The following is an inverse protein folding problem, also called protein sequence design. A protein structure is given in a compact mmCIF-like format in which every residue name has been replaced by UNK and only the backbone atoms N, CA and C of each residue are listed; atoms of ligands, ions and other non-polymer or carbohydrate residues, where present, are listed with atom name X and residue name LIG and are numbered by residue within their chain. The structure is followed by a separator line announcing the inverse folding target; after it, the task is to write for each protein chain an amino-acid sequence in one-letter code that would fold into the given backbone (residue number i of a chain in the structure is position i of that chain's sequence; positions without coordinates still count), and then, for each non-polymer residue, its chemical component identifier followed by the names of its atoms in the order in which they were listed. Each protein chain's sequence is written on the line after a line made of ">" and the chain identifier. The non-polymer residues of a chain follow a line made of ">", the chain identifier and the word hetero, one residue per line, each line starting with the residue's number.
data_IF_670373222864
#
_entry.id   IF_670373222864
#
_cell.length_a   1.000
_cell.length_b   1.000
_cell.length_c   1.000
_cell.angle_alpha   90.00
_cell.angle_beta   90.00
_cell.angle_gamma   90.00
#
_symmetry.space_group_name_H-M   'P 1'
#
loop_
_entity.id
_entity.type
_entity.pdbx_description
1 polymer ?
#
# COMPACT_ATOMS: atom_id res chain seq x y z
N UNK A 1 -7.81 12.35 -20.95
CA UNK A 1 -7.51 12.83 -19.40
C UNK A 1 -5.95 12.45 -19.04
N UNK A 2 -5.30 13.89 -18.28
CA UNK A 2 -3.89 13.76 -18.49
C UNK A 2 -3.58 12.93 -17.38
N UNK A 3 -2.43 12.48 -17.44
CA UNK A 3 -1.67 11.83 -16.18
C UNK A 3 -1.80 12.60 -15.15
N UNK A 4 -1.82 12.31 -13.84
CA UNK A 4 -1.68 13.14 -12.67
C UNK A 4 0.02 12.73 -12.07
N UNK A 5 0.94 13.89 -12.34
CA UNK A 5 2.43 13.45 -11.97
C UNK A 5 2.55 13.95 -10.50
N UNK A 6 1.54 14.18 -9.61
CA UNK A 6 1.87 13.97 -8.43
C UNK A 6 1.79 12.76 -7.68
N UNK A 7 1.25 11.65 -8.08
CA UNK A 7 0.70 10.38 -8.63
C UNK A 7 2.16 9.48 -8.66
N UNK A 8 2.78 10.18 -9.87
CA UNK A 8 3.75 9.20 -9.77
C UNK A 8 5.20 10.08 -8.90
N UNK A 9 5.21 11.19 -8.64
CA UNK A 9 5.79 12.06 -7.99
C UNK A 9 6.03 11.06 -6.55
N UNK A 10 4.81 10.67 -6.01
CA UNK A 10 4.53 10.31 -4.34
C UNK A 10 5.14 8.57 -4.91
N UNK A 11 4.65 7.93 -5.95
CA UNK A 11 5.51 6.75 -6.09
C UNK A 11 7.53 6.69 -6.14
N UNK A 12 7.38 7.98 -6.79
CA UNK A 12 9.44 8.23 -6.43
C UNK A 12 9.46 7.90 -5.38
N UNK A 13 8.94 9.26 -4.12
CA UNK A 13 9.34 9.31 -2.96
C UNK A 13 9.44 7.87 -2.23
N UNK A 14 8.85 6.77 -2.89
CA UNK A 14 8.48 5.41 -1.75
C UNK A 14 9.58 4.87 -2.65
N UNK A 15 10.34 5.41 -3.89
CA UNK A 15 11.07 4.16 -4.34
C UNK A 15 11.99 4.96 -3.53
N UNK A 16 12.63 6.43 -3.34
CA UNK A 16 14.01 6.83 -2.45
C UNK A 16 13.69 6.29 -1.34
N UNK A 17 12.76 6.19 -0.43
CA UNK A 17 12.84 6.17 0.71
C UNK A 17 12.94 4.31 0.91
N UNK A 18 12.47 3.21 -0.04
CA UNK A 18 12.97 1.86 -0.46
C UNK A 18 14.46 1.81 -0.34
N UNK A 19 14.91 2.59 -1.61
CA UNK A 19 16.51 2.32 -2.06
C UNK A 19 17.02 3.04 -0.22
N UNK A 20 16.68 4.23 0.39
CA UNK A 20 17.64 4.53 1.14
C UNK A 20 17.25 3.47 2.51
N UNK A 21 16.41 3.11 2.96
CA UNK A 21 16.11 2.09 3.83
C UNK A 21 16.70 0.60 3.57
N UNK A 22 17.08 -0.07 2.54
CA UNK A 22 17.56 -1.05 2.43
C UNK A 22 18.87 -0.66 2.21
N UNK A 23 19.42 -0.10 1.66
CA UNK A 23 20.96 0.46 1.64
C UNK A 23 21.63 0.73 2.69
N UNK A 24 20.92 1.70 4.13
CA UNK A 24 21.12 1.63 5.05
C UNK A 24 21.44 0.61 5.89
N UNK A 25 20.20 -0.41 5.64
CA UNK A 25 20.61 -1.57 6.47
C UNK A 25 21.07 -2.25 6.20
N UNK A 26 21.62 -2.40 4.79
CA UNK A 26 22.39 -3.56 4.15
C UNK A 26 23.85 -2.99 4.19
N UNK A 27 24.25 -2.05 4.21
CA UNK A 27 25.75 -1.60 4.18
C UNK A 27 26.64 -1.12 5.11
N UNK A 28 25.48 -0.50 5.98
CA UNK A 28 26.55 0.85 7.06
C UNK A 28 26.84 -0.71 7.93
N UNK A 29 27.99 -0.23 8.79
CA UNK A 29 28.42 -1.01 9.69
C UNK A 29 27.43 -1.00 11.04
N UNK A 30 27.99 -1.92 12.21
CA UNK A 30 27.28 -2.08 13.06
C UNK A 30 27.19 -1.01 14.26
N UNK A 31 28.19 0.12 13.82
CA UNK A 31 28.62 1.15 15.19
C UNK A 31 27.59 2.60 14.46
N UNK A 32 27.40 2.56 13.08
CA UNK A 32 26.44 3.53 12.54
C UNK A 32 25.25 3.13 12.36
N UNK A 33 24.63 2.23 12.83
CA UNK A 33 23.47 1.57 12.75
C UNK A 33 22.91 2.02 13.91
N UNK A 34 23.84 1.91 15.14
CA UNK A 34 23.28 2.97 16.65
C UNK A 34 23.28 4.35 16.44
N UNK A 35 23.46 4.62 15.77
CA UNK A 35 23.30 6.14 15.44
C UNK A 35 21.75 6.60 15.86
N UNK A 36 21.33 7.69 16.43
CA UNK A 36 19.95 8.46 15.81
C UNK A 36 19.69 8.58 14.27
N UNK A 37 20.84 8.71 13.64
CA UNK A 37 20.45 9.07 11.89
C UNK A 37 19.92 7.96 11.88
N UNK A 38 20.86 6.76 11.86
CA UNK A 38 19.94 5.43 11.39
C UNK A 38 18.50 5.17 11.91
N UNK A 39 18.55 5.63 13.89
CA UNK A 39 16.97 5.61 13.55
C UNK A 39 16.04 6.07 12.96
N UNK A 40 16.41 7.36 12.77
CA UNK A 40 15.44 8.30 11.72
C UNK A 40 14.69 7.97 11.11
N UNK A 41 15.88 7.14 9.82
CA UNK A 41 16.09 7.07 8.51
C UNK A 41 14.94 6.09 9.02
N UNK A 42 15.28 4.44 9.55
CA UNK A 42 14.38 3.95 9.34
C UNK A 42 12.91 4.16 9.79
N UNK A 43 12.49 5.74 10.35
CA UNK A 43 11.44 5.53 10.42
C UNK A 43 10.30 6.05 8.74
N UNK A 44 11.23 6.71 8.04
CA UNK A 44 11.21 6.66 6.26
C UNK A 44 11.09 5.51 6.12
N UNK A 45 11.75 4.41 6.29
CA UNK A 45 11.75 3.14 5.74
C UNK A 45 10.51 2.57 6.08
N UNK A 46 9.85 2.86 7.06
CA UNK A 46 8.13 2.26 6.92
C UNK A 46 7.13 3.01 6.10
N UNK A 47 7.38 3.62 5.75
CA UNK A 47 6.25 4.38 4.14
C UNK A 47 6.28 3.63 3.09
N UNK A 48 7.61 3.53 2.44
CA UNK A 48 7.29 3.03 0.89
C UNK A 48 6.15 1.93 0.81
N UNK A 49 6.60 0.79 1.74
CA UNK A 49 4.96 -0.31 0.98
C UNK A 49 3.60 0.34 1.54
N UNK A 50 3.34 0.76 2.29
CA UNK A 50 2.14 1.57 2.98
C UNK A 50 1.57 3.08 1.49
N UNK A 51 2.66 3.48 0.78
CA UNK A 51 2.86 4.42 -0.32
C UNK A 51 2.26 3.64 -1.63
N UNK A 52 3.11 2.42 -1.82
CA UNK A 52 2.82 1.90 -2.97
C UNK A 52 1.17 0.89 -3.05
N UNK A 53 1.16 0.60 -1.92
CA UNK A 53 -0.02 -0.05 -2.22
C UNK A 53 -1.52 0.90 -2.13
N UNK A 54 -1.27 2.47 -1.58
CA UNK A 54 -2.76 3.35 -1.44
C UNK A 54 -2.91 3.92 -2.57
N UNK A 55 -1.26 4.14 -3.51
CA UNK A 55 -1.64 4.74 -4.82
C UNK A 55 -1.31 3.34 -6.10
N UNK A 56 -1.69 2.16 -5.45
CA UNK A 56 -2.26 1.36 -6.20
C UNK A 56 -3.89 1.28 -6.07
N UNK A 57 -4.11 1.59 -5.30
CA UNK A 57 -5.81 1.79 -4.86
C UNK A 57 -6.16 2.70 -5.63
N UNK A 58 -5.52 4.25 -5.27
CA UNK A 58 -5.84 5.48 -6.18
C UNK A 58 -5.65 5.16 -7.96
N UNK A 59 -5.11 4.20 -8.37
CA UNK A 59 -4.76 3.79 -9.51
C UNK A 59 -5.70 3.14 -10.49
N UNK A 60 -6.00 2.32 -9.47
CA UNK A 60 -7.30 1.36 -9.89
C UNK A 60 -9.01 1.92 -10.09
N UNK A 61 -9.04 3.33 -9.15
CA UNK A 61 -10.11 4.16 -9.07
C UNK A 61 -9.96 5.08 -10.04
N UNK A 62 -8.94 5.84 -10.58
CA UNK A 62 -8.43 6.19 -12.13
C UNK A 62 -9.01 5.49 -13.45
N UNK A 63 -8.15 4.29 -13.17
CA UNK A 63 -8.35 3.32 -14.39
C UNK A 63 -9.48 2.90 -14.44
N UNK A 64 -10.77 2.74 -13.49
CA UNK A 64 -12.05 2.24 -13.51
C UNK A 64 -12.82 3.40 -14.04
N UNK A 65 -12.73 4.77 -13.53
CA UNK A 65 -13.61 6.04 -13.46
C UNK A 65 -13.39 6.19 -15.24
N UNK A 66 -11.75 6.26 -15.63
CA UNK A 66 -11.50 5.86 -16.94
C UNK A 66 -12.03 5.50 -18.17
N UNK A 67 -12.53 4.25 -17.60
CA UNK A 67 -12.76 3.41 -18.35
C UNK A 67 -14.25 3.57 -18.35
N UNK A 68 -15.05 3.65 -17.09
CA UNK A 68 -16.18 3.90 -17.47
C UNK A 68 -16.91 5.26 -17.86
N UNK A 69 -16.23 5.97 -18.16
CA UNK A 69 -16.26 7.53 -19.27
C UNK A 69 -16.09 6.90 -20.48
N UNK A 70 -15.53 6.04 -21.36
CA UNK A 70 -15.55 5.39 -22.07
C UNK A 70 -16.71 4.33 -22.62
N UNK A 71 -17.59 4.51 -21.57
CA UNK A 71 -19.02 3.50 -21.89
C UNK A 71 -18.27 1.81 -21.34
N UNK A 72 -17.21 1.47 -20.88
CA UNK A 72 -16.45 0.11 -21.22
C UNK A 72 -17.52 -0.83 -20.06
N UNK A 73 -17.94 -1.61 -20.67
CA UNK A 73 -18.62 -2.61 -19.49
C UNK A 73 -18.13 -3.28 -18.22
N UNK A 74 -18.84 -3.29 -17.02
CA UNK A 74 -18.35 -3.20 -15.60
C UNK A 74 -17.44 -4.45 -15.62
N UNK A 75 -17.76 -5.46 -15.98
CA UNK A 75 -17.39 -7.00 -16.07
C UNK A 75 -15.98 -6.67 -16.77
N UNK A 76 -15.97 -6.12 -17.91
CA UNK A 76 -15.03 -5.54 -18.47
C UNK A 76 -13.98 -5.07 -17.96
N UNK A 77 -13.72 -4.33 -17.26
CA UNK A 77 -13.47 -2.98 -16.02
C UNK A 77 -12.88 -3.77 -15.19
N UNK A 78 -13.43 -4.87 -14.17
CA UNK A 78 -13.23 -5.42 -13.38
C UNK A 78 -12.11 -6.56 -13.71
N UNK A 79 -12.43 -7.49 -14.72
CA UNK A 79 -11.38 -8.59 -15.35
C UNK A 79 -10.04 -7.82 -15.27
N UNK A 80 -10.18 -6.65 -16.22
CA UNK A 80 -9.09 -5.99 -16.58
C UNK A 80 -8.12 -5.67 -15.46
N UNK A 81 -8.60 -5.24 -14.14
CA UNK A 81 -8.00 -4.69 -13.26
C UNK A 81 -7.23 -6.33 -12.69
N UNK A 82 -8.53 -7.34 -12.58
CA UNK A 82 -8.16 -7.98 -11.84
C UNK A 82 -6.51 -9.43 -12.49
N UNK A 83 -6.88 -8.77 -13.71
CA UNK A 83 -5.89 -9.35 -14.91
C UNK A 83 -4.51 -8.71 -14.84
N UNK A 84 -4.45 -7.40 -14.20
CA UNK A 84 -2.98 -6.94 -13.98
C UNK A 84 -2.76 -6.70 -13.00
N UNK A 85 -3.22 -7.12 -11.57
CA UNK A 85 -2.93 -7.63 -10.42
C UNK A 85 -2.43 -9.17 -10.60
N UNK A 86 -3.31 -10.31 -11.17
CA UNK A 86 -2.81 -11.41 -11.25
C UNK A 86 -1.10 -11.19 -12.07
N UNK A 87 -1.30 -10.17 -13.46
CA UNK A 87 0.44 -9.94 -13.61
C UNK A 87 1.17 -9.56 -12.74
N UNK A 88 0.89 -8.66 -11.72
CA UNK A 88 2.15 -8.31 -10.87
C UNK A 88 2.10 -9.23 -9.61
N UNK A 89 0.87 -10.12 -9.35
CA UNK A 89 1.72 -11.05 -8.61
C UNK A 89 2.10 -12.13 -8.88
N UNK A 90 2.38 -12.68 -10.16
CA UNK A 90 2.95 -13.32 -11.25
C UNK A 90 4.56 -12.72 -11.13
N UNK A 91 4.48 -11.65 -11.44
CA UNK A 91 5.90 -11.13 -11.41
C UNK A 91 6.61 -11.00 -9.94
N UNK A 92 6.10 -10.97 -8.85
CA UNK A 92 6.24 -11.14 -7.75
C UNK A 92 6.70 -12.16 -7.27
N UNK A 93 6.03 -13.56 -8.19
CA UNK A 93 6.80 -15.51 -7.83
C UNK A 93 7.46 -15.39 -8.71
N UNK A 94 8.21 -14.60 -10.11
CA UNK A 94 9.10 -14.62 -10.89
C UNK A 94 10.47 -14.23 -10.52
N UNK A 95 10.17 -12.97 -9.40
CA UNK A 95 11.39 -12.04 -9.56
C UNK A 95 12.24 -13.25 -8.06
N UNK A 96 10.75 -13.49 -7.40
CA UNK A 96 11.46 -14.73 -5.81
C UNK A 96 12.19 -15.58 -6.55
N UNK A 97 11.79 -16.36 -7.90
CA UNK A 97 12.30 -17.94 -8.42
C UNK A 97 13.69 -17.07 -8.63
N UNK A 98 13.73 -16.24 -9.30
CA UNK A 98 15.27 -15.55 -9.90
C UNK A 98 16.25 -15.20 -8.46
N UNK A 99 15.49 -14.79 -7.00
CA UNK A 99 16.30 -14.49 -6.29
C UNK A 99 16.77 -15.56 -5.87
N UNK A 100 16.14 -16.63 -5.68
CA UNK A 100 16.41 -17.57 -4.71
C UNK A 100 17.47 -18.64 -6.07
N UNK A 101 17.44 -18.44 -7.30
CA UNK A 101 18.38 -19.20 -7.98
C UNK A 101 19.85 -18.22 -7.97
N UNK A 102 20.26 -17.17 -7.58
CA UNK A 102 20.60 -16.22 -7.53
C UNK A 102 21.41 -16.65 -6.04
N UNK A 103 20.67 -16.70 -4.99
CA UNK A 103 21.33 -17.28 -3.64
C UNK A 103 21.63 -18.86 -3.08
N UNK A 104 21.88 -19.66 -4.70
CA UNK A 104 22.33 -20.86 -4.66
C UNK A 104 23.99 -20.93 -4.25
N UNK A 105 24.38 -21.72 -3.03
CA UNK A 105 23.97 -22.27 -2.40
C UNK A 105 23.05 -22.27 -0.87
N UNK A 106 23.30 -21.10 -0.94
CA UNK A 106 22.90 -20.45 0.51
C UNK A 106 21.26 -20.45 0.56
N UNK A 107 20.36 -19.90 0.23
CA UNK A 107 19.74 -19.64 0.13
C UNK A 107 18.38 -20.96 0.23
N UNK A 108 17.40 -21.16 1.40
CA UNK A 108 16.71 -22.12 1.40
C UNK A 108 15.39 -22.34 1.00
N UNK A 109 14.90 -23.41 0.10
CA UNK A 109 13.58 -23.89 -0.73
C UNK A 109 12.79 -23.05 -0.16
N UNK A 110 12.37 -22.87 0.97
CA UNK A 110 11.13 -21.75 1.53
C UNK A 110 11.13 -20.52 1.17
N UNK A 111 11.89 -19.94 0.95
CA UNK A 111 12.00 -18.44 0.57
C UNK A 111 11.17 -18.33 -0.84
N UNK A 112 10.93 -19.71 -1.81
CA UNK A 112 10.06 -19.25 -2.79
C UNK A 112 9.24 -18.76 -2.29
N UNK A 113 8.39 -19.63 -1.14
CA UNK A 113 7.32 -19.29 -0.55
C UNK A 113 6.99 -17.99 0.41
N UNK A 114 7.67 -17.13 0.29
CA UNK A 114 8.02 -16.07 0.89
C UNK A 114 7.09 -15.26 0.40
N UNK A 115 6.26 -13.85 1.70
CA UNK A 115 4.82 -13.35 0.85
C UNK A 115 5.56 -11.68 0.92
N UNK A 116 6.06 -11.42 0.06
CA UNK A 116 6.23 -10.27 -0.58
C UNK A 116 5.52 -9.12 -1.42
N UNK A 117 6.28 -7.73 -1.05
CA UNK A 117 5.18 -6.87 -1.25
C UNK A 117 4.39 -6.86 -2.77
N UNK A 118 4.74 -7.54 -3.77
CA UNK A 118 4.42 -7.65 -4.83
C UNK A 118 3.28 -8.75 -4.94
N UNK A 119 3.44 -9.60 -4.34
CA UNK A 119 2.53 -10.47 -4.19
C UNK A 119 0.95 -9.96 -3.30
N UNK A 120 1.17 -9.11 -1.91
CA UNK A 120 0.18 -8.26 -1.74
C UNK A 120 -0.15 -7.30 -2.29
N UNK A 121 0.74 -6.53 -3.68
CA UNK A 121 0.04 -5.37 -4.30
C UNK A 121 -0.79 -6.51 -5.48
N UNK A 122 -0.63 -7.24 -5.82
CA UNK A 122 -1.04 -8.10 -7.06
C UNK A 122 -3.00 -8.51 -6.42
N UNK A 123 -2.81 -8.98 -5.03
CA UNK A 123 -3.82 -9.83 -4.14
C UNK A 123 -5.11 -8.62 -4.31
N UNK A 124 -4.09 -7.12 -3.30
CA UNK A 124 -4.97 -6.50 -3.22
C UNK A 124 -5.50 -6.01 -4.82
N UNK A 125 -4.89 -5.62 -5.78
CA UNK A 125 -5.49 -5.37 -7.34
C UNK A 125 -6.71 -6.05 -7.73
N UNK A 126 -6.81 -7.41 -7.02
CA UNK A 126 -7.90 -8.35 -7.43
C UNK A 126 -8.98 -7.71 -6.42
N UNK A 127 -8.52 -8.12 -5.25
CA UNK A 127 -9.62 -7.64 -4.66
C UNK A 127 -10.37 -6.42 -4.82
N UNK A 128 -9.80 -5.47 -5.54
CA UNK A 128 -10.22 -4.19 -5.52
C UNK A 128 -10.92 -4.50 -6.78
N UNK A 129 -10.47 -4.89 -7.65
CA UNK A 129 -11.09 -5.30 -9.07
C UNK A 129 -12.82 -6.44 -8.60
N UNK A 130 -12.24 -7.48 -7.71
CA UNK A 130 -13.86 -7.58 -7.02
C UNK A 130 -14.57 -6.91 -6.70
N UNK A 131 -14.13 -5.97 -5.33
CA UNK A 131 -14.80 -4.98 -4.96
C UNK A 131 -15.70 -3.95 -5.90
N UNK A 132 -14.88 -3.71 -6.51
CA UNK A 132 -15.94 -2.84 -7.96
C UNK A 132 -16.55 -3.46 -8.72
N UNK A 133 -16.27 -4.62 -9.04
CA UNK A 133 -17.83 -5.61 -9.64
C UNK A 133 -18.95 -5.53 -8.97
N UNK A 134 -18.74 -5.61 -7.35
CA UNK A 134 -19.59 -6.11 -6.53
C UNK A 134 -20.44 -4.87 -6.58
N UNK A 135 -19.36 -3.40 -6.33
CA UNK A 135 -20.32 -2.18 -6.41
C UNK A 135 -21.44 -1.65 -7.34
N UNK A 136 -21.15 -2.60 -8.43
CA UNK A 136 -21.45 -2.15 -9.56
C UNK A 136 -22.79 -1.92 -9.96
N UNK A 137 -23.57 -2.44 -9.08
CA UNK A 137 -25.24 -2.75 -9.34
C UNK A 137 -26.12 -1.24 -9.18
N UNK A 138 -26.70 -0.91 -10.27
CA UNK A 138 -27.44 0.22 -10.40
C UNK A 138 -27.00 1.52 -10.79
N UNK A 139 -27.22 2.58 -11.08
CA UNK A 139 -26.88 4.06 -11.42
C UNK A 139 -26.09 4.28 -11.13
N UNK A 140 -25.06 4.79 -12.53
CA UNK A 140 -23.68 5.98 -11.95
C UNK A 140 -23.20 6.13 -11.17
N UNK A 141 -24.25 7.56 -10.51
CA UNK A 141 -23.69 8.29 -9.54
C UNK A 141 -23.91 7.85 -8.18
N UNK A 142 -24.85 6.82 -8.02
CA UNK A 142 -25.00 5.64 -6.89
C UNK A 142 -23.51 4.83 -6.63
N UNK A 143 -23.04 4.32 -7.63
CA UNK A 143 -21.86 2.95 -7.75
C UNK A 143 -20.91 3.85 -7.26
N UNK A 144 -20.58 4.92 -7.77
CA UNK A 144 -19.21 5.69 -7.29
C UNK A 144 -19.50 5.95 -5.42
N UNK A 145 -20.33 6.18 -5.12
CA UNK A 145 -20.65 6.26 -3.83
C UNK A 145 -20.39 4.96 -2.90
N UNK A 146 -21.19 4.44 -3.37
CA UNK A 146 -21.12 2.43 -2.89
C UNK A 146 -19.46 2.24 -3.09
N UNK A 147 -18.99 2.29 -4.32
CA UNK A 147 -17.84 1.93 -4.37
C UNK A 147 -17.11 2.47 -3.15
N UNK A 148 -16.90 3.44 -3.00
CA UNK A 148 -16.22 4.39 -1.72
C UNK A 148 -16.78 4.14 -0.56
N UNK A 149 -17.95 3.92 -0.11
CA UNK A 149 -18.88 3.32 1.21
C UNK A 149 -18.08 1.94 1.51
N UNK A 150 -18.30 0.71 0.11
CA UNK A 150 -17.61 -0.30 0.58
C UNK A 150 -15.89 -0.40 0.50
N UNK A 151 -15.37 0.43 -0.08
CA UNK A 151 -13.62 0.54 -0.19
C UNK A 151 -13.40 0.73 1.77
N UNK A 152 -14.32 1.83 2.06
CA UNK A 152 -13.75 2.05 3.75
C UNK A 152 -14.30 0.88 4.31
N UNK A 153 -15.23 0.37 4.02
CA UNK A 153 -16.02 -0.73 4.88
C UNK A 153 -15.00 -2.09 4.69
N UNK A 154 -14.33 -2.42 4.23
CA UNK A 154 -13.28 -3.30 3.42
C UNK A 154 -12.14 -2.97 3.98
N UNK A 155 -11.72 -1.60 4.12
CA UNK A 155 -10.46 -1.74 4.82
C UNK A 155 -10.13 -1.26 6.10
N UNK A 156 -11.66 -0.88 6.84
CA UNK A 156 -11.92 -1.09 8.32
C UNK A 156 -12.19 -2.35 8.80
N UNK A 157 -12.67 -3.36 7.97
CA UNK A 157 -13.03 -4.36 8.29
C UNK A 157 -11.55 -5.32 8.52
N UNK A 158 -10.74 -5.07 7.53
CA UNK A 158 -9.15 -5.78 7.52
C UNK A 158 -8.46 -5.17 8.50
N UNK A 159 -8.11 -4.03 8.95
CA UNK A 159 -7.79 -3.42 9.93
C UNK A 159 -8.91 -3.96 11.55
N UNK A 160 -9.68 -3.91 11.41
CA UNK A 160 -10.51 -4.40 13.00
C UNK A 160 -10.20 -6.10 12.92
N UNK A 161 -10.01 -6.91 11.96
CA UNK A 161 -9.68 -8.26 11.85
C UNK A 161 -8.30 -8.79 12.42
N UNK A 162 -7.26 -7.84 12.29
CA UNK A 162 -6.19 -7.47 11.68
C UNK A 162 -5.35 -8.34 13.16
N UNK A 163 -5.40 -7.92 14.12
CA UNK A 163 -5.43 -8.54 15.42
C UNK A 163 -5.43 -9.41 15.53
N UNK A 164 -6.84 -10.15 15.53
CA UNK A 164 -7.22 -11.46 15.97
C UNK A 164 -6.64 -12.59 14.91
N UNK A 165 -6.13 -12.19 13.66
CA UNK A 165 -5.85 -12.87 12.59
C UNK A 165 -4.28 -12.95 13.51
N UNK A 166 -3.78 -12.39 13.70
CA UNK A 166 -2.45 -12.26 14.47
C UNK A 166 -2.54 -12.90 15.64
N UNK A 167 -3.46 -13.22 16.48
CA UNK A 167 -3.12 -13.64 17.88
C UNK A 167 -4.39 -14.84 17.99
N UNK A 168 -5.84 -14.52 18.27
CA UNK A 168 -6.45 -15.43 18.84
C UNK A 168 -6.69 -16.39 17.51
N UNK A 169 -7.34 -15.66 16.42
CA UNK A 169 -8.22 -16.43 15.60
C UNK A 169 -7.20 -17.08 14.69
N UNK A 170 -5.80 -16.94 15.07
CA UNK A 170 -4.98 -17.84 13.52
C UNK A 170 -5.34 -18.74 12.76
N UNK A 171 -5.60 -18.76 11.54
CA UNK A 171 -6.13 -20.27 10.84
C UNK A 171 -4.78 -21.22 10.61
N UNK A 172 -4.66 -21.87 11.56
CA UNK A 172 -3.54 -22.73 11.48
C UNK A 172 -3.98 -23.98 11.65
N UNK A 173 -4.93 -24.36 10.77
CA UNK A 173 -5.60 -25.16 10.18
C UNK A 173 -5.21 -25.22 8.42
N UNK A 174 -5.14 -24.05 7.94
CA UNK A 174 -3.59 -23.90 6.99
C UNK A 174 -2.26 -24.27 6.71
N UNK A 175 -1.87 -24.69 5.37
CA UNK A 175 -0.50 -24.95 5.48
C UNK A 175 0.05 -23.63 5.38
N UNK A 176 1.43 -23.80 5.66
CA UNK A 176 2.29 -22.32 6.74
C UNK A 176 1.91 -21.46 5.00
N UNK A 177 1.87 -22.11 3.98
CA UNK A 177 2.55 -21.28 2.51
C UNK A 177 1.30 -20.43 2.07
N UNK A 178 0.02 -20.90 2.60
CA UNK A 178 -0.95 -20.42 2.66
C UNK A 178 -1.56 -19.23 3.78
N UNK A 179 -1.60 -19.82 5.09
CA UNK A 179 -1.30 -18.83 6.02
C UNK A 179 -0.80 -17.79 6.07
N UNK A 180 0.59 -17.91 5.22
CA UNK A 180 1.58 -16.74 5.16
C UNK A 180 0.64 -15.34 4.88
N UNK A 181 0.20 -15.61 3.40
CA UNK A 181 -0.69 -14.84 2.83
C UNK A 181 -2.07 -14.44 3.52
N UNK A 182 -2.22 -15.13 4.96
CA UNK A 182 -3.25 -14.09 5.78
C UNK A 182 -2.76 -13.05 6.77
N UNK A 183 -1.57 -14.04 7.52
CA UNK A 183 -0.92 -13.50 8.53
C UNK A 183 0.82 -13.37 8.80
N UNK A 184 1.27 -13.82 7.64
CA UNK A 184 2.55 -13.52 7.46
C UNK A 184 3.47 -14.56 8.61
N UNK A 185 3.08 -16.17 8.69
CA UNK A 185 3.15 -16.80 9.32
C UNK A 185 4.99 -17.19 8.86
N UNK A 186 4.83 -17.35 7.71
CA UNK A 186 6.48 -18.52 7.28
C UNK A 186 6.18 -19.88 7.95
N UNK A 187 7.52 -19.67 7.83
CA UNK A 187 7.87 -21.35 8.84
C UNK A 187 8.55 -21.08 10.14
N UNK A 188 8.10 -19.61 10.74
CA UNK A 188 8.42 -19.61 12.38
C UNK A 188 7.21 -19.97 12.95
N UNK A 189 5.95 -20.23 12.52
CA UNK A 189 4.96 -20.28 13.19
C UNK A 189 3.96 -19.33 14.04
N UNK A 190 4.27 -18.08 13.57
CA UNK A 190 4.06 -17.16 14.21
C UNK A 190 3.90 -16.00 13.51
N UNK A 191 3.60 -14.73 12.86
CA UNK A 191 3.85 -13.58 12.37
C UNK A 191 5.26 -12.97 12.34
N UNK A 192 5.05 -12.48 11.23
CA UNK A 192 6.52 -12.04 10.99
C UNK A 192 5.99 -10.28 10.45
N UNK A 193 6.53 -9.56 11.21
CA UNK A 193 6.39 -7.94 10.62
C UNK A 193 7.19 -7.85 9.60
N UNK A 194 7.85 -8.09 9.09
CA UNK A 194 8.86 -7.91 7.73
C UNK A 194 8.16 -8.42 6.55
N UNK A 195 7.12 -9.39 6.69
CA UNK A 195 5.83 -10.00 5.74
C UNK A 195 5.17 -9.23 5.47
N UNK A 196 4.59 -9.02 4.08
CA UNK A 196 3.19 -8.46 3.49
C UNK A 196 2.01 -9.30 3.24
N UNK A 197 1.60 -9.85 4.69
CA UNK A 197 0.63 -10.61 4.15
C UNK A 197 -0.78 -9.58 3.72
N UNK A 198 -2.06 -10.14 3.89
CA UNK A 198 -3.42 -9.23 3.31
C UNK A 198 -3.77 -8.93 4.45
N UNK A 199 -3.38 -9.20 6.29
CA UNK A 199 -3.92 -8.52 7.06
C UNK A 199 -2.68 -8.01 7.60
N UNK A 200 -2.46 -6.69 8.00
CA UNK A 200 -3.20 -5.31 7.33
C UNK A 200 -2.93 -5.10 5.73
N UNK A 201 -1.91 -4.98 5.37
CA UNK A 201 -1.41 -4.72 4.18
C UNK A 201 -2.67 -3.98 3.13
N UNK A 202 -3.63 -4.94 2.71
CA UNK A 202 -4.69 -5.13 1.46
C UNK A 202 -5.59 -3.51 2.42
N UNK A 203 -5.37 -3.22 3.75
CA UNK A 203 -6.35 -2.37 3.98
C UNK A 203 -6.25 -0.64 3.16
N UNK A 204 -5.16 -0.45 3.14
CA UNK A 204 -4.09 0.51 2.36
C UNK A 204 -4.80 0.82 0.90
N UNK A 205 -5.08 -0.48 0.26
CA UNK A 205 -5.20 -0.32 -1.22
C UNK A 205 -6.81 -0.19 -0.77
N UNK A 206 -7.44 -0.78 -0.22
CA UNK A 206 -8.73 -0.39 -0.09
C UNK A 206 -8.78 1.67 0.56
N UNK A 207 -8.23 1.97 1.53
CA UNK A 207 -8.47 3.30 1.94
C UNK A 207 -7.72 4.10 0.36
N UNK A 208 -6.79 3.62 -0.76
CA UNK A 208 -6.17 3.99 -2.24
C UNK A 208 -8.13 4.46 -2.83
N UNK A 209 -8.65 3.15 -2.79
CA UNK A 209 -9.41 3.12 -3.87
C UNK A 209 -10.75 4.02 -3.40
N UNK A 210 -10.73 3.92 -1.92
CA UNK A 210 -11.92 5.14 -1.35
C UNK A 210 -11.42 6.39 -1.46
N UNK A 211 -10.04 6.84 -1.62
CA UNK A 211 -9.52 8.06 -1.83
C UNK A 211 -9.56 8.40 -3.38
N UNK A 212 -9.35 7.76 -4.58
CA UNK A 212 -8.99 7.96 -6.07
C UNK A 212 -10.57 7.98 -5.79
N UNK A 213 -11.57 6.95 -5.59
CA UNK A 213 -13.21 7.72 -5.83
C UNK A 213 -13.40 9.06 -5.48
N UNK A 214 -13.05 9.43 -4.68
CA UNK A 214 -13.42 10.52 -3.64
C UNK A 214 -12.84 11.91 -4.65
N UNK A 215 -11.58 11.71 -5.32
CA UNK A 215 -10.94 12.96 -6.18
C UNK A 215 -11.95 12.74 -7.90
N UNK A 216 -13.06 11.91 -7.72
CA UNK A 216 -13.76 11.64 -8.93
C UNK A 216 -15.28 12.35 -8.52
N UNK A 217 -14.68 12.81 -7.74
CA UNK A 217 -16.59 14.14 -7.28
C UNK A 217 -16.61 14.60 -7.94
N UNK A 218 -17.85 15.46 -8.11
CA UNK A 218 -18.04 17.13 -8.59
C UNK A 218 -17.63 18.42 -7.78
N UNK A 219 -17.45 17.97 -5.94
CA UNK A 219 -16.64 18.71 -5.46
C UNK A 219 -15.38 18.94 -5.60
N UNK A 220 -15.08 17.45 -5.38
CA UNK A 220 -13.43 17.01 -5.84
C UNK A 220 -12.55 17.86 -7.22
N UNK A 221 -13.30 17.76 -8.00
CA UNK A 221 -12.40 18.42 -9.56
C UNK A 221 -13.00 19.72 -9.62
N UNK A 222 -14.12 20.60 -9.14
CA UNK A 222 -14.40 22.18 -9.19
C UNK A 222 -13.58 22.50 -7.89
N UNK A 223 -12.96 22.14 -6.98
CA UNK A 223 -12.08 22.95 -5.78
C UNK A 223 -11.03 22.00 -5.51
N UNK A 224 -10.81 22.23 -6.67
CA UNK A 224 -9.09 20.95 -6.47
C UNK A 224 -8.01 21.38 -5.34
N UNK A 225 -7.75 22.54 -5.42
CA UNK A 225 -6.85 22.88 -4.42
C UNK A 225 -7.23 23.29 -3.22
N UNK A 226 -8.45 22.95 -2.50
CA UNK A 226 -9.20 22.75 -1.35
C UNK A 226 -9.32 21.51 -1.07
N UNK A 227 -10.02 20.95 -1.77
CA UNK A 227 -9.97 19.04 -2.09
C UNK A 227 -8.84 18.47 -1.27
N UNK A 228 -7.64 18.61 -1.51
CA UNK A 228 -6.41 18.53 -1.19
C UNK A 228 -5.89 18.91 0.02
N UNK A 229 -6.40 20.27 -0.07
CA UNK A 229 -6.13 20.80 1.36
C UNK A 229 -7.47 20.09 2.71
N UNK A 230 -8.34 19.63 2.41
CA UNK A 230 -9.37 18.76 3.63
C UNK A 230 -8.57 17.47 3.07
N UNK A 231 -8.13 16.74 2.14
CA UNK A 231 -7.48 15.48 2.49
C UNK A 231 -6.44 15.15 3.80
N UNK A 232 -4.91 16.87 3.79
CA UNK A 232 -4.23 17.22 4.66
C UNK A 232 -5.04 17.26 6.02
N UNK A 233 -6.36 17.69 6.19
CA UNK A 233 -7.02 18.11 7.21
C UNK A 233 -7.16 16.71 7.56
N UNK A 234 -7.90 15.93 7.12
CA UNK A 234 -8.72 14.66 7.41
C UNK A 234 -7.82 13.93 7.75
N UNK A 235 -6.18 13.64 7.19
CA UNK A 235 -4.92 13.18 7.55
C UNK A 235 -4.78 13.81 8.94
N UNK A 236 -4.38 14.68 9.41
CA UNK A 236 -3.76 15.10 10.56
C UNK A 236 -5.18 14.38 11.47
N UNK A 237 -6.53 14.74 11.39
CA UNK A 237 -7.73 14.29 12.23
C UNK A 237 -7.20 12.60 11.78
N UNK A 238 -7.46 12.13 11.53
CA UNK A 238 -6.98 10.48 11.59
C UNK A 238 -6.36 10.11 12.43
N UNK A 239 -4.47 11.10 12.72
CA UNK A 239 -3.73 11.22 13.37
C UNK A 239 -4.24 11.03 14.84
N UNK A 240 -4.81 12.31 15.10
CA UNK A 240 -5.04 12.75 16.37
C UNK A 240 -6.28 11.69 16.77
N UNK A 241 -7.51 11.22 16.14
CA UNK A 241 -8.19 10.16 17.01
C UNK A 241 -7.55 9.30 17.00
N UNK A 242 -6.74 8.66 16.30
CA UNK A 242 -6.15 7.30 16.89
C UNK A 242 -5.04 7.54 17.90
N UNK A 243 -4.64 8.64 17.93
CA UNK A 243 -3.78 8.67 19.72
C UNK A 243 -5.28 8.79 20.43
N UNK A 244 -6.20 9.33 20.25
CA UNK A 244 -7.36 9.72 21.42
C UNK A 244 -8.08 8.20 21.73
N UNK A 245 -7.92 7.41 20.63
CA UNK A 245 -8.82 5.96 21.04
C UNK A 245 -7.52 5.13 21.55
N UNK A 246 -6.16 5.17 21.36
CA UNK A 246 -5.34 4.70 21.98
C UNK A 246 -5.29 4.94 23.35
N UNK A 247 -5.32 6.38 23.48
CA UNK A 247 -5.13 7.36 25.19
C UNK A 247 -6.30 6.24 25.80
N UNK A 248 -7.64 5.88 25.27
CA UNK A 248 -8.47 5.68 25.84
C UNK A 248 -8.77 4.84 27.03
N UNK A 249 -7.71 3.83 27.11
CA UNK A 249 -7.73 2.83 28.32
C UNK A 249 -8.78 1.47 27.37
N UNK A 250 -9.65 1.92 26.12
CA UNK A 250 -10.64 0.49 25.94
C UNK A 250 -9.88 -0.74 25.56
N UNK A 251 -9.76 -1.82 25.94
CA UNK A 251 -8.96 -3.16 25.48
C UNK A 251 -9.68 -3.70 24.37
N UNK A 252 -9.69 -3.41 23.21
CA UNK A 252 -10.53 -4.20 22.29
C UNK A 252 -10.22 -6.00 22.30
N UNK A 253 -8.68 -6.13 21.70
CA UNK A 253 -8.20 -7.22 21.61
C UNK A 253 -7.61 -7.92 22.61
N UNK A 254 -7.05 -9.28 22.53
CA UNK A 254 -6.21 -9.89 24.07
C UNK A 254 -4.77 -10.10 24.13
N UNK A 255 -4.62 -9.16 22.66
CA UNK A 255 -2.80 -8.99 22.88
C UNK A 255 -2.73 -7.29 22.06
N UNK A 256 -2.00 -6.62 22.90
CA UNK A 256 -1.83 -5.29 22.62
C UNK A 256 -0.64 -5.02 21.72
N UNK A 257 -0.46 -4.59 20.77
CA UNK A 257 0.52 -4.38 19.69
C UNK A 257 0.47 -3.62 18.66
N UNK A 258 0.54 -2.40 18.98
CA UNK A 258 0.31 -0.75 18.64
C UNK A 258 0.65 -0.79 17.15
N UNK A 259 2.32 -1.11 16.77
CA UNK A 259 3.30 -1.01 15.75
C UNK A 259 2.86 -1.81 15.02
N UNK A 260 2.03 -2.83 14.86
CA UNK A 260 2.24 -3.84 13.41
C UNK A 260 0.40 -4.14 13.45
N UNK A 261 -0.23 -4.28 14.59
CA UNK A 261 -1.62 -4.77 14.36
C UNK A 261 -2.56 -4.38 14.63
N UNK A 262 -2.34 -3.04 15.95
CA UNK A 262 -3.60 -2.25 15.93
C UNK A 262 -4.20 -1.44 15.01
N UNK A 263 -6.17 -1.30 15.08
CA UNK A 263 -6.74 -0.48 13.93
C UNK A 263 -6.20 0.65 14.18
N UNK A 264 -5.71 1.28 15.51
CA UNK A 264 -5.44 2.78 16.00
C UNK A 264 -3.94 3.39 15.27
N UNK A 265 -3.17 2.38 14.71
CA UNK A 265 -1.58 2.64 14.10
C UNK A 265 -2.52 2.65 12.74
N UNK A 266 -2.82 1.79 12.13
CA UNK A 266 -3.60 1.74 11.45
C UNK A 266 -4.23 2.98 10.30
N UNK A 267 -4.80 3.62 11.36
CA UNK A 267 -5.85 4.47 10.99
C UNK A 267 -4.54 6.02 10.74
N UNK A 268 -3.75 5.97 12.29
CA UNK A 268 -2.85 6.89 11.46
C UNK A 268 -1.42 6.84 10.72
N UNK A 269 -1.55 5.95 10.44
CA UNK A 269 -0.49 5.31 9.14
C UNK A 269 -1.47 5.95 7.55
N UNK A 270 -3.10 5.52 7.80
CA UNK A 270 -3.58 6.37 6.69
C UNK A 270 -3.98 7.95 6.57
N UNK A 271 -3.66 8.51 7.81
CA UNK A 271 -3.58 9.56 7.89
C UNK A 271 -2.44 10.23 7.33
N UNK A 272 -1.62 9.72 7.61
CA UNK A 272 0.05 9.98 7.54
C UNK A 272 0.40 9.99 5.61
N UNK A 273 -0.31 8.76 5.51
CA UNK A 273 -0.29 8.58 4.08
C UNK A 273 -1.19 9.68 3.13
N UNK A 274 -2.11 10.02 3.77
CA UNK A 274 -2.91 11.27 3.17
C UNK A 274 -2.65 13.19 3.45
N UNK A 275 -1.95 12.74 4.95
CA UNK A 275 -0.79 14.39 4.81
C UNK A 275 0.00 14.34 3.63
N UNK A 276 0.79 13.26 3.49
CA UNK A 276 1.81 13.05 2.14
C UNK A 276 1.52 13.15 0.91
N UNK A 277 -0.17 12.50 0.62
CA UNK A 277 -0.94 13.18 -0.39
C UNK A 277 -0.77 14.61 -0.67
N UNK A 278 -1.46 15.22 0.14
CA UNK A 278 -1.79 16.86 0.38
C UNK A 278 -0.41 17.25 -0.12
N UNK A 279 0.93 16.77 0.48
CA UNK A 279 2.16 17.54 0.49
C UNK A 279 2.69 17.45 -0.42
N UNK A 280 2.52 16.38 -1.37
CA UNK A 280 2.80 15.81 -2.88
C UNK A 280 1.73 16.41 -3.88
N UNK A 281 0.49 16.69 -3.90
CA UNK A 281 0.24 18.24 -4.58
C UNK A 281 0.32 19.28 -4.51
N UNK A 282 0.83 19.99 -2.94
CA UNK A 282 0.44 21.01 -3.29
C UNK A 282 2.55 21.50 -3.59
N UNK A 283 3.22 20.59 -3.31
CA UNK A 283 4.74 20.45 -3.65
C UNK A 283 4.85 20.45 -5.50
N UNK A 284 3.91 19.69 -5.59
CA UNK A 284 3.69 19.61 -7.43
C UNK A 284 3.09 21.14 -7.78
N UNK A 285 1.55 21.08 -6.96
CA UNK A 285 1.53 22.62 -7.55
C UNK A 285 2.27 24.04 -7.74
N UNK A 286 2.81 24.11 -6.35
CA UNK A 286 4.14 25.46 -6.50
C UNK A 286 5.06 24.90 -6.21
N UNK A 287 5.40 24.15 -6.00
CA UNK A 287 7.13 23.39 -5.92
C UNK A 287 7.80 23.72 -7.20
N UNK A 288 8.97 22.93 -7.03
CA UNK A 288 9.96 23.19 -7.78
C UNK A 288 10.21 21.66 -8.89
N UNK A 289 8.67 20.84 -8.18
CA UNK A 289 8.75 19.60 -9.26
C UNK A 289 7.95 20.16 -11.08
N UNK A 290 7.55 21.23 -11.10
CA UNK A 290 6.91 21.37 -12.38
C UNK A 290 8.19 22.03 -13.41
N UNK A 291 9.32 22.02 -12.62
CA UNK A 291 10.68 22.93 -12.93
C UNK A 291 11.38 21.92 -13.92
N UNK A 292 11.63 21.44 -15.32
CA UNK A 292 12.08 20.68 -15.89
C UNK A 292 11.68 18.90 -15.57
N UNK A 293 13.29 18.71 -16.14
CA UNK A 293 13.65 16.96 -15.48
C UNK A 293 13.13 16.68 -13.91
N UNK A 294 11.84 15.61 -13.45
CA UNK A 294 12.02 15.38 -12.26
C UNK A 294 12.48 14.11 -12.25
N UNK A 295 13.73 13.70 -11.43
CA UNK A 295 14.44 12.15 -11.35
C UNK A 295 13.39 11.53 -10.37
N UNK A 296 12.57 12.24 -9.38
CA UNK A 296 12.05 11.35 -8.25
C UNK A 296 10.64 11.31 -9.31
N UNK A 297 9.71 12.02 -10.13
CA UNK A 297 8.62 11.09 -11.14
C UNK A 297 9.41 10.46 -11.94
N UNK A 298 9.99 10.63 -12.41
CA UNK A 298 11.03 9.30 -13.73
C UNK A 298 10.83 7.95 -12.54
N UNK A 299 11.55 7.95 -11.51
CA UNK A 299 12.02 6.72 -10.43
C UNK A 299 9.98 6.10 -10.03
N UNK A 300 9.24 7.09 -10.35
CA UNK A 300 7.85 6.44 -9.91
C UNK A 300 7.29 6.32 -10.92
N UNK A 301 7.85 6.50 -12.33
CA UNK A 301 6.94 6.39 -13.73
C UNK A 301 7.95 4.98 -14.02
N UNK A 302 9.00 4.49 -13.35
CA UNK A 302 9.17 3.03 -13.65
C UNK A 302 9.80 2.10 -12.49
N UNK A 303 8.67 2.39 -11.49
CA UNK A 303 8.96 1.90 -10.01
C UNK A 303 8.93 0.81 -9.79
N UNK A 304 8.40 -0.22 -11.36
CA UNK A 304 8.32 -1.71 -10.73
C UNK A 304 9.89 -1.81 -11.58
N UNK A 305 10.69 -1.23 -12.79
CA UNK A 305 12.34 -1.64 -12.63
C UNK A 305 12.84 -1.18 -11.80
N UNK A 306 12.69 -0.06 -11.11
CA UNK A 306 13.20 0.18 -9.79
C UNK A 306 13.54 -0.59 -8.64
N UNK A 307 12.06 -1.38 -8.62
CA UNK A 307 11.80 -2.13 -7.61
C UNK A 307 12.52 -3.63 -8.29
N UNK A 308 12.82 -3.91 -9.08
CA UNK A 308 13.38 -5.40 -9.76
C UNK A 308 14.98 -4.71 -9.41
N UNK A 309 15.79 -3.49 -9.97
CA UNK A 309 17.32 -3.24 -10.06
C UNK A 309 17.35 -3.42 -8.55
N UNK A 310 16.35 -3.00 -7.53
CA UNK A 310 16.95 -2.04 -6.15
C UNK A 310 17.31 -3.20 -5.60
N UNK A 311 16.41 -4.67 -5.64
CA UNK A 311 17.07 -5.81 -5.15
C UNK A 311 18.54 -6.25 -5.29
N UNK A 312 18.67 -6.39 -6.67
CA UNK A 312 20.34 -6.56 -6.97
C UNK A 312 21.21 -5.86 -6.64
N UNK A 313 21.00 -4.26 -6.43
CA UNK A 313 21.70 -3.72 -6.05
C UNK A 313 22.24 -3.68 -4.97
N UNK A 314 20.92 -3.91 -3.84
CA UNK A 314 21.50 -4.01 -2.44
C UNK A 314 21.47 -5.21 -1.75
N UNK A 315 21.24 -6.06 -2.68
CA UNK A 315 21.33 -7.34 -2.12
C UNK A 315 21.90 -8.56 -2.66
N UNK A 316 22.22 -8.18 -4.21
CA UNK A 316 22.90 -8.94 -5.42
C UNK A 316 24.51 -9.18 -4.67
N UNK A 317 24.85 -9.93 -4.71
CA UNK A 317 26.26 -10.44 -4.29
C UNK A 317 27.20 -10.88 -5.36
#
# INVERSE_FOLDING_TARGET
>A
MKRLAYVDWMRGLACVLMFETHCYDSWLNADAKKSDGFRYSQMGGTLPAPLFIILAGVAVALVTEKLRGKGVERGAIAKQVMWRGTEVFGLGILFRVQEFVLGIPISPWTDLLRVDVLNILGISMILLGMLYWLSGLGAAAARRTRSLVLAVGAAAAVAILTPALWTTWRPRFLPWAIESYVNGVHIFDKPQVWLFPIFPWAAFAFVGLAVGFWLFTEFAKRHEGWNFFLIGVAGLAAIGLSMILDGSGVKLYGAYDYWHTSPNFFLARCGVMLVILSLAYAWYRWGLAQLGFSPVEQLGRTSLLVYWVHIEFVYGR
#
